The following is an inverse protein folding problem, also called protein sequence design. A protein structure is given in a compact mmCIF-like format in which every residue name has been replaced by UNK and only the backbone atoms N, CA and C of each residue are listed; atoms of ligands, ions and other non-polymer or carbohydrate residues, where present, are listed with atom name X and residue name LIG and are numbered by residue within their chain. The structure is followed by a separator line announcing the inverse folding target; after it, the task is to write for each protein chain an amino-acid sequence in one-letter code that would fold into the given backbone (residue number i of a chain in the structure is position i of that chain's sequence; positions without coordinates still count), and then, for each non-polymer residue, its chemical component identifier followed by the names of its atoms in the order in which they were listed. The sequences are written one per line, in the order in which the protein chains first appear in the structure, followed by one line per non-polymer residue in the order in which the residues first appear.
data_IF_734139686149
#
_entry.id   IF_734139686149
#
_cell.length_a   1.000
_cell.length_b   1.000
_cell.length_c   1.000
_cell.angle_alpha   90.00
_cell.angle_beta   90.00
_cell.angle_gamma   90.00
#
_symmetry.space_group_name_H-M   'P 1'
#
loop_
_entity.id
_entity.type
_entity.pdbx_description
1 polymer ?
#
# COMPACT_ATOMS: atom_id res chain seq x y z
N UNK A 1 -3.84 20.56 8.70
CA UNK A 1 -5.59 20.09 7.99
C UNK A 1 -5.24 19.68 6.83
N UNK A 2 -4.56 20.34 5.54
CA UNK A 2 -4.08 19.50 4.54
C UNK A 2 -3.05 17.86 4.69
N UNK A 3 -1.87 17.79 5.74
CA UNK A 3 -1.50 17.32 5.90
C UNK A 3 -1.64 15.61 6.27
N UNK A 4 -3.10 15.58 7.12
CA UNK A 4 -3.91 14.68 7.73
C UNK A 4 -4.87 13.79 6.17
N UNK A 5 -4.87 14.40 5.33
CA UNK A 5 -6.08 14.41 4.13
C UNK A 5 -5.16 13.44 3.56
N UNK A 6 -3.56 14.02 2.77
CA UNK A 6 -2.72 13.34 1.84
C UNK A 6 -2.48 11.97 2.42
N UNK A 7 -2.44 11.79 4.07
CA UNK A 7 -2.06 10.55 4.70
C UNK A 7 -2.66 9.63 4.78
N UNK A 8 -4.16 9.74 4.47
CA UNK A 8 -5.27 9.27 4.17
C UNK A 8 -5.68 8.80 2.61
N UNK A 9 -5.37 9.73 1.53
CA UNK A 9 -5.50 9.71 0.48
C UNK A 9 -4.47 9.00 -0.39
N UNK A 10 -3.31 9.09 -0.04
CA UNK A 10 -2.08 8.34 -0.47
C UNK A 10 -2.36 7.24 -0.56
N UNK A 11 -2.39 6.46 0.52
CA UNK A 11 -2.48 5.06 0.79
C UNK A 11 -3.52 4.30 0.17
N UNK A 12 -4.79 5.19 -0.06
CA UNK A 12 -5.92 4.35 -0.40
C UNK A 12 -6.10 4.76 -2.27
N UNK A 13 -5.51 5.46 -2.93
CA UNK A 13 -5.46 5.76 -4.32
C UNK A 13 -4.12 4.79 -4.43
N UNK A 14 -2.90 4.35 -3.66
CA UNK A 14 -1.93 3.54 -4.17
C UNK A 14 -2.66 1.80 -4.05
N UNK A 15 -3.71 1.80 -3.07
CA UNK A 15 -4.05 0.22 -2.57
C UNK A 15 -5.13 0.14 -4.13
N UNK A 16 -5.81 1.54 -4.26
CA UNK A 16 -6.21 1.29 -5.90
C UNK A 16 -6.10 0.84 -7.11
N UNK A 17 -5.08 1.70 -6.92
CA UNK A 17 -4.08 1.74 -8.46
C UNK A 17 -3.15 0.64 -8.41
N UNK A 18 -2.51 0.11 -7.23
CA UNK A 18 -1.53 -1.37 -7.50
C UNK A 18 -2.58 -2.66 -7.48
N UNK A 19 -3.68 -2.50 -6.74
CA UNK A 19 -4.73 -3.81 -6.40
C UNK A 19 -5.37 -3.84 -7.06
N UNK A 20 -6.56 -2.42 -7.08
CA UNK A 20 -7.50 -2.84 -7.87
C UNK A 20 -7.11 -2.93 -9.69
N UNK A 21 -6.21 -2.42 -10.14
CA UNK A 21 -5.96 -1.81 -11.52
C UNK A 21 -4.85 -2.69 -11.90
N UNK A 22 -3.36 -2.32 -10.96
CA UNK A 22 -2.80 -3.31 -11.83
C UNK A 22 -2.13 -4.65 -11.49
N UNK A 23 -2.12 -5.26 -10.60
CA UNK A 23 -2.27 -6.52 -9.86
C UNK A 23 -3.70 -7.67 -10.61
N UNK A 24 -5.00 -6.75 -10.92
CA UNK A 24 -5.90 -7.33 -11.30
C UNK A 24 -5.58 -8.00 -12.86
N UNK A 25 -5.30 -6.71 -13.07
CA UNK A 25 -4.79 -7.01 -14.99
C UNK A 25 -3.25 -8.09 -15.17
N UNK A 26 -2.46 -7.80 -14.02
CA UNK A 26 -1.74 -8.69 -14.55
C UNK A 26 -1.79 -10.62 -13.78
N UNK A 27 -2.37 -10.64 -12.92
CA UNK A 27 -3.26 -11.76 -12.71
C UNK A 27 -3.62 -12.35 -14.23
N UNK A 28 -4.27 -11.80 -14.91
CA UNK A 28 -4.86 -12.54 -16.07
C UNK A 28 -4.06 -13.31 -16.86
N UNK A 29 -2.76 -12.75 -16.46
CA UNK A 29 -1.80 -13.93 -17.24
C UNK A 29 -1.31 -14.95 -16.71
N UNK A 30 -1.54 -15.17 -15.64
CA UNK A 30 -1.41 -16.12 -14.46
C UNK A 30 -0.70 -15.47 -12.93
N UNK A 31 -1.02 -15.87 -11.86
CA UNK A 31 -1.03 -16.38 -10.72
C UNK A 31 0.66 -15.49 -10.28
N UNK A 32 1.44 -16.94 -10.77
CA UNK A 32 2.87 -16.50 -10.79
C UNK A 32 3.66 -15.10 -11.10
N UNK A 33 3.18 -14.69 -12.24
CA UNK A 33 3.52 -13.46 -13.31
C UNK A 33 2.80 -12.13 -13.20
N UNK A 34 1.69 -12.44 -12.36
CA UNK A 34 0.58 -11.71 -11.77
C UNK A 34 1.25 -10.56 -10.51
N UNK A 35 1.81 -11.73 -9.70
CA UNK A 35 1.65 -11.29 -8.10
C UNK A 35 3.58 -10.68 -8.44
N UNK A 36 4.53 -11.24 -8.97
CA UNK A 36 5.71 -10.71 -9.49
C UNK A 36 5.82 -9.84 -10.13
N UNK A 37 5.33 -9.32 -11.07
CA UNK A 37 5.18 -8.26 -12.33
C UNK A 37 4.28 -6.99 -11.32
N UNK A 38 3.64 -7.21 -10.55
CA UNK A 38 2.82 -6.32 -9.76
C UNK A 38 3.80 -5.70 -8.64
N UNK A 39 4.49 -6.63 -8.06
CA UNK A 39 5.45 -6.31 -6.84
C UNK A 39 6.15 -5.23 -7.70
N UNK A 40 6.96 -5.94 -8.54
CA UNK A 40 7.96 -5.11 -9.27
C UNK A 40 8.08 -4.00 -9.51
N UNK A 41 6.06 -3.56 -10.25
CA UNK A 41 5.65 -1.96 -10.36
C UNK A 41 5.73 -1.33 -9.13
N UNK A 42 5.02 -1.73 -8.20
CA UNK A 42 5.27 -1.34 -7.05
C UNK A 42 6.10 -0.62 -6.53
N UNK A 43 7.24 -1.56 -6.32
CA UNK A 43 8.85 -1.48 -5.55
C UNK A 43 9.47 -0.61 -6.46
N UNK A 44 9.14 -0.17 -7.96
CA UNK A 44 10.08 0.19 -9.14
C UNK A 44 9.55 1.98 -8.79
N UNK A 45 8.28 2.06 -8.77
CA UNK A 45 7.68 3.59 -8.51
C UNK A 45 7.84 4.18 -6.91
N UNK A 46 8.46 3.15 -6.23
CA UNK A 46 8.97 4.13 -4.78
C UNK A 46 10.30 4.45 -4.83
N UNK A 47 10.83 4.11 -6.09
CA UNK A 47 12.56 4.22 -6.68
C UNK A 47 13.47 3.16 -6.09
N UNK A 48 14.73 3.00 -6.13
CA UNK A 48 15.45 2.15 -5.84
C UNK A 48 16.39 3.13 -4.82
N UNK A 49 15.93 2.79 -3.43
CA UNK A 49 16.29 3.57 -2.39
C UNK A 49 15.89 3.13 -1.29
N UNK A 50 16.37 3.45 0.19
CA UNK A 50 16.19 2.82 1.28
C UNK A 50 14.92 2.16 1.89
N UNK A 51 13.46 2.93 0.50
CA UNK A 51 12.41 1.86 0.90
C UNK A 51 12.35 0.68 0.05
N UNK A 52 13.21 0.52 -1.11
CA UNK A 52 13.14 -0.29 -2.02
C UNK A 52 12.56 -1.88 -1.49
N UNK A 53 13.62 -2.30 -0.42
CA UNK A 53 13.65 -3.98 -0.30
C UNK A 53 12.39 -4.22 0.56
N UNK A 54 11.69 -3.00 1.81
CA UNK A 54 10.42 -2.89 2.46
C UNK A 54 9.24 -2.80 1.25
N UNK A 55 9.32 -1.84 0.17
CA UNK A 55 8.29 -2.13 -0.85
C UNK A 55 8.57 -3.51 -1.37
N UNK A 56 9.37 -4.06 -1.61
CA UNK A 56 9.27 -5.59 -2.22
C UNK A 56 8.38 -6.34 -1.14
N UNK A 57 9.04 -6.19 -0.12
CA UNK A 57 8.13 -7.60 1.03
C UNK A 57 7.06 -7.16 1.47
N UNK A 58 6.46 -5.81 1.57
CA UNK A 58 5.19 -5.20 1.79
C UNK A 58 3.88 -5.40 0.44
N UNK A 59 4.90 -5.01 -0.61
CA UNK A 59 4.43 -5.75 -2.13
C UNK A 59 3.76 -7.16 -2.44
N UNK A 60 4.54 -8.23 -1.92
CA UNK A 60 4.43 -9.12 -1.88
C UNK A 60 3.29 -9.90 -1.39
N UNK A 61 3.75 -9.39 -0.05
CA UNK A 61 2.47 -9.68 0.74
C UNK A 61 0.75 -9.30 0.51
N UNK A 62 0.61 -7.75 0.07
CA UNK A 62 -0.12 -7.61 -0.18
C UNK A 62 -0.99 -8.11 -1.64
N UNK A 63 -0.10 -8.28 -2.61
CA UNK A 63 -0.64 -8.89 -4.20
C UNK A 63 -0.67 -10.05 -3.61
N UNK A 64 0.01 -11.19 -2.72
CA UNK A 64 -0.77 -12.26 -2.23
C UNK A 64 -1.81 -12.61 -1.71
N UNK A 65 -2.47 -11.68 -0.77
CA UNK A 65 -3.19 -11.20 0.06
C UNK A 65 -4.40 -11.18 -0.92
N UNK A 66 -4.21 -10.35 -1.80
CA UNK A 66 -5.05 -9.64 -3.19
C UNK A 66 -5.40 -10.89 -3.91
N UNK A 67 -4.51 -11.07 -4.33
CA UNK A 67 -4.62 -12.24 -5.37
C UNK A 67 -5.37 -13.40 -4.37
N UNK A 68 -5.84 -14.35 -3.31
CA UNK A 68 -6.66 -14.81 -2.87
C UNK A 68 -7.93 -14.65 -2.18
N UNK A 69 -7.99 -13.37 -1.79
CA UNK A 69 -8.84 -12.56 -0.99
C UNK A 69 -9.80 -11.81 -1.84
N UNK A 70 -9.66 -11.53 -2.87
CA UNK A 70 -10.01 -10.32 -4.03
C UNK A 70 -10.41 -8.97 -3.43
N UNK A 71 -9.89 -8.72 -1.51
CA UNK A 71 -10.40 -7.39 -1.01
C UNK A 71 -8.84 -6.20 -1.22
N UNK A 72 -9.43 -5.55 -1.81
CA UNK A 72 -8.73 -3.80 -1.17
C UNK A 72 -8.69 -3.43 -0.22
N UNK A 73 -9.55 -4.03 1.30
CA UNK A 73 -9.81 -3.59 2.52
C UNK A 73 -8.09 -3.94 3.36
N UNK A 74 -7.19 -4.99 3.30
CA UNK A 74 -6.35 -5.07 4.26
C UNK A 74 -5.21 -3.95 4.06
N UNK A 75 -5.20 -3.46 3.14
CA UNK A 75 -4.55 -2.09 3.25
C UNK A 75 -5.03 -0.64 3.54
N UNK A 76 -5.95 -0.67 3.74
CA UNK A 76 -7.04 0.84 3.38
C UNK A 76 -6.99 1.04 5.54
N UNK A 77 -7.22 -0.38 5.93
CA UNK A 77 -7.64 -0.34 7.74
C UNK A 77 -5.95 0.10 8.10
N UNK A 78 -4.65 -0.36 7.77
CA UNK A 78 -3.54 -0.44 8.46
C UNK A 78 -3.34 1.15 8.82
N UNK A 79 -3.47 2.19 7.95
CA UNK A 79 -3.57 3.87 7.87
C UNK A 79 -4.14 4.21 8.83
N UNK A 80 -5.66 3.74 8.78
CA UNK A 80 -6.70 4.54 9.67
C UNK A 80 -6.64 4.09 11.55
N UNK A 81 -6.23 2.77 11.72
CA UNK A 81 -5.95 2.24 13.15
C UNK A 81 -4.22 3.05 13.25
N UNK A 82 -3.43 3.63 12.73
CA UNK A 82 -1.91 4.27 12.86
C UNK A 82 -2.38 5.51 12.64
N UNK A 83 -3.32 5.97 12.72
CA UNK A 83 -3.94 7.44 12.45
C UNK A 83 -3.75 7.92 14.29
N UNK A 84 -4.05 6.71 14.92
CA UNK A 84 -4.24 7.34 16.37
C UNK A 84 -3.25 7.67 17.18
N UNK A 85 -1.80 7.87 17.16
CA UNK A 85 -0.83 7.95 18.00
C UNK A 85 -0.29 8.95 17.40
N UNK A 86 0.06 9.33 16.63
CA UNK A 86 1.09 10.64 15.39
C UNK A 86 -0.47 12.06 16.14
N UNK A 87 -1.59 12.12 16.46
CA UNK A 87 -1.95 13.54 16.66
C UNK A 87 -2.02 13.50 17.38
N UNK A 88 -2.00 12.78 18.90
CA UNK A 88 -2.03 12.27 19.75
C UNK A 88 -0.77 13.14 20.78
N UNK A 89 0.33 12.59 20.15
CA UNK A 89 1.47 12.88 20.65
C UNK A 89 2.16 14.55 20.17
N UNK A 90 1.54 15.27 19.10
CA UNK A 90 1.57 16.28 18.73
C UNK A 90 0.71 17.39 19.46
N UNK A 91 -0.32 16.89 20.20
CA UNK A 91 -1.47 17.70 20.80
C UNK A 91 -0.77 17.56 22.63
N UNK A 92 -0.04 16.70 22.51
CA UNK A 92 0.80 16.19 24.08
C UNK A 92 2.02 17.31 23.91
N UNK A 93 2.56 17.48 23.11
CA UNK A 93 3.87 18.22 23.31
C UNK A 93 3.68 19.76 23.15
N UNK A 94 2.23 19.85 22.72
CA UNK A 94 1.59 21.61 22.68
C UNK A 94 0.71 22.07 23.56
N UNK A 95 0.84 21.49 24.96
CA UNK A 95 0.41 21.38 25.85
C UNK A 95 1.54 21.72 27.25
#
# INVERSE_FOLDING_TARGET
MATVFLRLITPLGEELLFRGVITTALLRHGSSFGVVSSVLIFALAHGINTVFPVALVVGLITAEVFRRRRSIWPAVIVPVVNLLPVPALVLAGAA
#
